data_IF_712480979966
#
_entry.id   IF_712480979966
#
_cell.length_a   1.000
_cell.length_b   1.000
_cell.length_c   1.000
_cell.angle_alpha   90.00
_cell.angle_beta   90.00
_cell.angle_gamma   90.00
#
_symmetry.space_group_name_H-M   'P 1'
#
loop_
_entity.id
_entity.type
_entity.pdbx_description
1 polymer ?
#
# COMPACT_ATOMS: atom_id res chain seq x y z
N UNK A 1 21.34 -13.47 17.63
CA UNK A 1 20.60 -15.26 17.55
C UNK A 1 21.12 -16.04 16.50
N UNK A 2 21.50 -16.64 15.97
CA UNK A 2 22.03 -17.49 15.39
C UNK A 2 20.55 -18.30 14.90
N UNK A 3 20.26 -17.90 13.62
CA UNK A 3 18.99 -18.99 12.90
C UNK A 3 19.15 -20.16 13.06
N UNK A 4 18.42 -21.10 14.05
CA UNK A 4 18.46 -22.43 14.27
C UNK A 4 18.33 -22.72 13.09
N UNK A 5 18.83 -23.30 12.14
CA UNK A 5 18.02 -23.49 11.33
C UNK A 5 17.15 -25.02 10.95
N UNK A 6 16.10 -24.85 10.73
CA UNK A 6 14.95 -26.00 10.39
C UNK A 6 15.61 -26.93 9.65
N UNK A 7 15.54 -28.10 10.24
CA UNK A 7 16.01 -29.41 8.85
C UNK A 7 14.59 -30.11 8.32
N UNK A 8 14.54 -30.15 7.21
CA UNK A 8 13.56 -30.21 6.14
C UNK A 8 13.50 -31.69 5.85
N UNK A 9 12.17 -32.29 5.88
CA UNK A 9 11.91 -34.13 5.61
C UNK A 9 10.98 -34.16 4.64
N UNK A 10 10.78 -34.58 3.78
CA UNK A 10 10.25 -35.77 2.92
C UNK A 10 8.85 -36.27 3.90
N UNK A 11 7.79 -36.59 3.01
CA UNK A 11 6.55 -37.71 3.83
C UNK A 11 7.23 -39.08 4.43
N UNK A 12 8.55 -39.34 3.91
CA UNK A 12 9.00 -40.40 4.92
C UNK A 12 9.90 -40.17 6.08
N UNK A 13 10.09 -38.99 5.81
CA UNK A 13 11.43 -38.57 7.16
C UNK A 13 12.66 -38.66 6.85
N UNK A 14 12.62 -38.67 5.46
CA UNK A 14 13.94 -38.11 4.98
C UNK A 14 14.54 -36.88 4.29
N UNK A 15 15.75 -36.48 4.26
CA UNK A 15 16.34 -35.44 3.71
C UNK A 15 15.87 -35.02 3.02
N UNK A 16 15.02 -33.95 2.75
CA UNK A 16 14.29 -33.17 1.20
C UNK A 16 14.54 -31.39 1.52
N UNK A 17 14.96 -31.03 0.54
CA UNK A 17 15.23 -29.26 -0.39
C UNK A 17 13.96 -29.36 0.02
N UNK A 18 12.80 -29.93 -0.80
CA UNK A 18 11.61 -29.70 -1.00
C UNK A 18 10.63 -29.70 0.28
N UNK A 19 10.95 -30.96 1.49
CA UNK A 19 10.18 -31.11 2.60
C UNK A 19 9.07 -30.37 3.31
N UNK A 20 8.32 -30.76 3.14
CA UNK A 20 7.55 -30.26 4.36
C UNK A 20 7.02 -30.05 5.80
N UNK A 21 7.74 -31.24 6.24
CA UNK A 21 8.18 -31.58 7.55
C UNK A 21 9.64 -30.88 8.35
N UNK A 22 9.34 -30.14 9.00
CA UNK A 22 10.64 -29.26 9.92
C UNK A 22 10.63 -30.12 11.13
N UNK A 23 12.09 -30.12 11.29
CA UNK A 23 12.45 -30.26 12.89
C UNK A 23 13.37 -29.02 13.16
N UNK A 24 12.91 -28.80 14.48
CA UNK A 24 13.39 -27.70 15.31
C UNK A 24 14.62 -28.15 16.01
N UNK A 25 15.84 -27.53 16.30
CA UNK A 25 17.06 -28.34 17.28
C UNK A 25 16.30 -28.65 18.50
N UNK A 26 15.12 -28.42 19.00
CA UNK A 26 14.62 -29.01 20.59
C UNK A 26 13.91 -30.44 20.19
N UNK A 27 13.46 -30.82 19.09
CA UNK A 27 13.03 -31.65 18.84
C UNK A 27 11.93 -31.71 18.14
N UNK A 28 10.96 -30.71 18.21
CA UNK A 28 9.81 -29.91 17.75
C UNK A 28 9.68 -30.64 16.31
N UNK A 29 8.56 -30.88 15.83
CA UNK A 29 8.10 -31.44 14.37
C UNK A 29 7.07 -30.27 14.27
N UNK A 30 7.38 -30.09 12.93
CA UNK A 30 6.30 -28.94 12.54
C UNK A 30 5.85 -29.17 11.14
N UNK A 31 4.64 -30.13 10.99
CA UNK A 31 3.93 -30.48 9.77
C UNK A 31 3.64 -29.06 9.09
N UNK A 32 4.08 -29.18 7.95
CA UNK A 32 3.58 -28.06 6.80
C UNK A 32 2.74 -28.84 5.60
N UNK A 33 2.58 -30.13 5.46
CA UNK A 33 2.33 -30.65 4.33
C UNK A 33 0.90 -30.16 4.18
N UNK A 34 -0.21 -29.67 4.84
CA UNK A 34 -1.32 -29.59 4.99
C UNK A 34 -1.23 -28.17 4.45
N UNK A 35 -0.14 -27.62 4.48
CA UNK A 35 -0.03 -26.10 3.90
C UNK A 35 -0.34 -25.85 2.61
N UNK A 36 -0.44 -24.91 1.89
CA UNK A 36 -0.63 -24.40 0.39
C UNK A 36 -0.53 -23.17 0.34
N UNK A 37 0.36 -22.60 -0.27
CA UNK A 37 0.51 -21.61 -1.07
C UNK A 37 -0.40 -21.19 -2.25
N UNK A 38 -1.61 -20.70 -1.97
CA UNK A 38 -2.23 -19.49 -3.26
C UNK A 38 -1.44 -18.92 -4.41
N UNK A 39 -1.33 -18.06 -3.19
CA UNK A 39 -0.70 -17.04 -4.15
C UNK A 39 0.23 -16.18 -3.58
N UNK A 40 1.11 -15.52 -4.36
CA UNK A 40 2.33 -15.00 -3.56
C UNK A 40 2.60 -13.54 -5.03
N UNK A 41 1.73 -11.99 -4.52
CA UNK A 41 1.45 -11.20 -5.44
C UNK A 41 2.12 -9.79 -4.59
N UNK A 42 1.85 -9.09 -5.92
CA UNK A 42 2.01 -7.62 -5.12
C UNK A 42 0.60 -7.08 -5.03
N UNK A 43 0.35 -6.56 -3.52
CA UNK A 43 -0.73 -6.62 -2.72
C UNK A 43 -0.78 -5.19 -2.92
N UNK A 44 0.11 -4.51 -2.85
CA UNK A 44 0.25 -2.48 -2.61
C UNK A 44 0.85 -1.91 -3.58
N UNK A 45 1.03 -0.94 -4.28
CA UNK A 45 1.88 0.13 -4.63
C UNK A 45 1.67 0.98 -3.98
N UNK A 46 2.62 1.64 -3.21
CA UNK A 46 2.58 3.53 -2.89
C UNK A 46 3.59 4.11 -3.11
N UNK A 47 3.45 5.17 -4.38
CA UNK A 47 3.49 6.46 -4.48
C UNK A 47 4.13 7.72 -3.69
N UNK A 48 5.52 7.99 -3.14
CA UNK A 48 5.22 9.13 -2.83
C UNK A 48 5.63 10.20 -3.61
N UNK A 49 4.98 11.93 -3.90
CA UNK A 49 5.54 12.73 -4.40
C UNK A 49 5.88 14.23 -3.57
N UNK A 50 7.30 14.50 -3.84
CA UNK A 50 7.80 16.06 -3.39
C UNK A 50 7.18 16.81 -4.19
N UNK A 51 6.48 18.02 -3.61
CA UNK A 51 6.43 19.19 -4.13
C UNK A 51 5.89 20.07 -2.99
N UNK A 52 5.57 21.25 -3.75
CA UNK A 52 4.53 22.72 -2.98
C UNK A 52 3.37 22.68 -3.34
N UNK A 53 2.14 22.06 -2.16
CA UNK A 53 0.75 21.82 -2.07
C UNK A 53 -0.08 23.31 -2.87
N UNK A 54 -0.72 23.28 -4.04
CA UNK A 54 -1.93 24.33 -4.02
C UNK A 54 -2.70 24.29 -2.71
N UNK A 55 -2.19 25.73 -2.14
CA UNK A 55 -2.90 25.71 -0.61
C UNK A 55 -4.82 25.87 -0.64
N UNK A 56 -4.68 26.52 -1.87
CA UNK A 56 -6.61 27.11 -2.18
C UNK A 56 -7.48 25.81 -2.07
N UNK A 57 -6.44 24.65 -2.65
CA UNK A 57 -7.14 23.20 -2.98
C UNK A 57 -7.17 22.35 -1.97
N UNK A 58 -6.48 22.88 -0.68
CA UNK A 58 -6.54 22.27 0.57
C UNK A 58 -7.41 22.95 1.56
N UNK A 59 -7.63 24.10 1.25
CA UNK A 59 -8.88 25.35 1.99
C UNK A 59 -9.89 24.36 1.81
N UNK A 60 -10.26 24.40 0.74
CA UNK A 60 -11.86 23.60 0.02
C UNK A 60 -11.48 22.48 0.38
N UNK A 61 -10.78 21.30 0.75
CA UNK A 61 -10.85 20.01 0.99
C UNK A 61 -11.53 20.14 2.59
N UNK A 62 -11.07 21.29 3.42
CA UNK A 62 -10.80 21.73 4.94
C UNK A 62 -12.43 22.10 4.92
N UNK A 63 -13.32 22.74 4.34
CA UNK A 63 -14.29 23.35 4.27
C UNK A 63 -15.21 22.44 4.04
N UNK A 64 -15.06 21.47 3.03
CA UNK A 64 -15.86 20.53 2.67
C UNK A 64 -16.08 19.19 3.84
N UNK A 65 -14.92 19.32 4.48
CA UNK A 65 -14.72 17.84 5.71
C UNK A 65 -15.76 18.71 7.13
N UNK A 66 -15.52 20.04 6.91
CA UNK A 66 -15.78 20.70 8.07
C UNK A 66 -17.54 20.91 7.34
N UNK A 67 -17.97 21.39 7.22
CA UNK A 67 -19.32 21.71 6.36
C UNK A 67 -20.17 20.22 6.41
N UNK A 68 -19.87 19.18 5.35
CA UNK A 68 -20.57 17.84 5.04
C UNK A 68 -20.47 16.73 5.90
N UNK A 69 -21.33 16.20 6.06
CA UNK A 69 -20.75 14.27 6.61
C UNK A 69 -20.83 13.70 5.54
N UNK A 70 -19.57 12.58 5.87
CA UNK A 70 -19.19 11.66 4.42
C UNK A 70 -18.90 12.75 3.22
N UNK A 71 -18.25 14.01 2.98
CA UNK A 71 -18.31 14.78 1.76
C UNK A 71 -17.44 13.71 0.76
N UNK A 72 -17.94 13.80 -0.79
CA UNK A 72 -18.09 13.36 -2.38
C UNK A 72 -17.25 14.58 -2.32
N UNK A 73 -16.03 14.42 -3.31
CA UNK A 73 -15.73 15.28 -4.30
C UNK A 73 -15.46 14.93 -6.19
N UNK A 74 -15.30 16.06 -6.58
CA UNK A 74 -15.09 15.67 -8.31
C UNK A 74 -13.47 15.93 -8.22
N UNK A 75 -12.43 14.97 -8.45
CA UNK A 75 -11.55 15.43 -9.22
C UNK A 75 -11.29 14.19 -10.22
N UNK A 76 -10.52 15.38 -11.06
CA UNK A 76 -9.86 14.68 -12.25
C UNK A 76 -10.77 13.84 -13.01
N UNK A 77 -12.40 13.96 -13.09
CA UNK A 77 -13.76 13.36 -14.00
C UNK A 77 -13.99 12.03 -12.99
N UNK A 78 -13.51 12.10 -11.88
CA UNK A 78 -13.73 11.04 -10.89
C UNK A 78 -14.47 11.24 -9.35
N UNK A 79 -15.51 10.38 -8.82
CA UNK A 79 -15.72 11.05 -7.43
C UNK A 79 -14.92 9.89 -6.55
N UNK A 80 -14.84 11.32 -5.28
CA UNK A 80 -13.96 10.49 -4.60
C UNK A 80 -14.38 10.89 -3.24
N UNK A 81 -14.57 9.73 -2.31
CA UNK A 81 -14.92 9.80 -1.00
C UNK A 81 -13.68 10.96 -0.03
N UNK A 82 -13.67 11.49 0.47
CA UNK A 82 -13.06 12.49 1.26
C UNK A 82 -13.21 12.40 2.33
N UNK A 83 -12.40 12.19 3.75
CA UNK A 83 -11.73 12.37 5.35
C UNK A 83 -10.75 12.63 5.44
N UNK A 84 -11.06 12.83 6.60
CA UNK A 84 -9.91 13.54 8.09
C UNK A 84 -9.04 11.90 7.43
N UNK A 85 -7.99 12.27 7.32
CA UNK A 85 -6.68 11.62 7.25
C UNK A 85 -6.24 10.92 8.96
N UNK A 86 -5.86 9.74 8.76
CA UNK A 86 -5.62 8.65 10.37
C UNK A 86 -4.05 8.77 10.40
N UNK A 87 -3.52 7.77 11.01
CA UNK A 87 -2.42 7.26 11.54
C UNK A 87 -0.93 7.19 10.77
N UNK A 88 -1.60 7.27 9.42
CA UNK A 88 -0.15 7.68 8.34
C UNK A 88 -0.20 9.18 8.51
N UNK A 89 -0.19 9.93 9.20
CA UNK A 89 0.72 11.59 9.48
C UNK A 89 -0.03 12.72 7.84
N UNK A 90 -1.37 11.95 7.45
CA UNK A 90 -1.87 12.77 6.13
C UNK A 90 -3.10 13.62 6.93
N UNK A 91 -3.24 15.07 6.65
CA UNK A 91 -4.60 15.56 6.89
C UNK A 91 -5.62 14.85 5.89
N UNK A 92 -5.32 14.23 4.95
CA UNK A 92 -6.40 14.24 3.95
C UNK A 92 -6.50 13.13 3.06
N UNK A 93 -7.94 12.15 3.15
CA UNK A 93 -7.59 11.15 2.44
C UNK A 93 -8.68 10.83 1.89
N UNK A 94 -8.42 10.69 0.39
CA UNK A 94 -9.35 10.58 -0.78
C UNK A 94 -9.28 9.51 -1.33
N UNK A 95 -10.62 8.58 -1.43
CA UNK A 95 -10.89 7.36 -1.72
C UNK A 95 -11.64 7.02 -2.84
N UNK A 96 -11.43 6.44 -3.88
CA UNK A 96 -12.24 5.70 -4.92
C UNK A 96 -12.13 4.18 -4.97
N UNK A 97 -13.16 3.79 -4.55
CA UNK A 97 -13.20 2.30 -4.28
C UNK A 97 -13.13 1.67 -5.79
N UNK A 98 -13.83 2.12 -6.87
CA UNK A 98 -14.15 1.51 -7.75
C UNK A 98 -12.97 1.57 -8.73
N UNK A 99 -11.99 2.68 -8.69
CA UNK A 99 -10.63 3.15 -9.50
C UNK A 99 -9.62 2.39 -8.92
N UNK A 100 -10.07 1.61 -7.12
CA UNK A 100 -9.18 1.25 -6.48
C UNK A 100 -7.54 1.91 -6.25
N UNK A 101 -8.31 3.20 -6.03
CA UNK A 101 -6.75 4.33 -5.29
C UNK A 101 -7.43 5.27 -4.12
N UNK A 102 -6.44 5.39 -3.60
CA UNK A 102 -6.17 6.08 -2.63
C UNK A 102 -5.60 6.83 -2.25
N UNK A 103 -5.92 8.47 -2.25
CA UNK A 103 -4.78 9.77 -2.44
C UNK A 103 -4.55 10.75 -1.04
N UNK A 104 -3.40 10.40 -0.16
CA UNK A 104 -3.07 10.67 1.19
C UNK A 104 -2.10 12.30 0.71
N UNK A 105 -2.87 13.73 1.20
CA UNK A 105 -2.53 14.94 1.16
C UNK A 105 -1.99 15.77 2.66
N UNK A 106 -1.51 16.38 2.19
CA UNK A 106 -0.69 16.93 2.97
C UNK A 106 -0.21 16.30 4.67
N UNK A 107 0.80 16.16 4.90
CA UNK A 107 1.89 15.37 5.37
C UNK A 107 2.28 15.94 6.91
N UNK A 108 1.76 15.48 7.50
CA UNK A 108 1.92 16.19 8.75
C UNK A 108 3.50 16.53 9.62
N UNK A 109 4.15 16.35 9.11
CA UNK A 109 5.83 15.50 9.42
C UNK A 109 6.79 16.36 8.59
N UNK A 110 6.02 17.13 7.88
CA UNK A 110 6.74 17.81 6.88
C UNK A 110 5.91 19.35 6.86
N UNK A 111 6.46 20.89 6.86
CA UNK A 111 5.62 21.69 6.98
C UNK A 111 6.05 22.02 5.64
N UNK A 112 4.35 23.07 5.60
CA UNK A 112 3.92 22.92 4.14
C UNK A 112 4.92 23.73 3.20
N UNK A 113 5.36 24.95 4.19
CA UNK A 113 6.24 25.89 3.40
C UNK A 113 7.46 25.51 2.89
N UNK A 114 8.41 24.05 2.57
CA UNK A 114 9.33 23.61 2.15
C UNK A 114 8.67 22.12 1.11
N UNK A 115 8.93 22.24 0.24
CA UNK A 115 9.70 21.08 -0.85
C UNK A 115 9.31 19.92 0.08
N UNK A 116 8.25 19.23 0.38
CA UNK A 116 7.89 18.04 1.09
C UNK A 116 7.59 16.80 0.59
N UNK A 117 7.38 15.46 1.50
CA UNK A 117 6.73 14.07 0.28
C UNK A 117 5.64 14.79 1.55
N UNK A 118 4.61 15.33 0.28
CA UNK A 118 3.05 15.82 0.51
C UNK A 118 1.82 15.06 -0.08
N UNK A 119 2.17 14.35 -1.11
CA UNK A 119 1.31 13.43 -1.90
C UNK A 119 1.80 12.02 -1.37
N UNK A 120 0.90 11.00 -1.20
CA UNK A 120 1.34 9.93 -1.53
C UNK A 120 -0.40 9.41 -2.24
N UNK A 121 0.13 8.00 -3.08
CA UNK A 121 -0.54 7.35 -3.85
C UNK A 121 -0.52 5.79 -3.14
N UNK A 122 -1.62 5.19 -2.82
CA UNK A 122 -1.90 4.04 -3.01
C UNK A 122 -2.80 3.04 -3.85
N UNK A 123 -2.24 2.50 -4.64
CA UNK A 123 -2.68 1.75 -5.60
C UNK A 123 -3.33 0.20 -5.09
N UNK A 124 -4.67 -0.76 -5.55
CA UNK A 124 -5.27 -1.83 -5.15
C UNK A 124 -4.48 -3.04 -5.73
N UNK A 125 -4.37 -3.88 -5.15
CA UNK A 125 -4.32 -5.51 -6.16
C UNK A 125 -4.99 -5.41 -7.16
N UNK A 126 -6.41 -5.38 -7.38
CA UNK A 126 -7.10 -5.43 -8.60
C UNK A 126 -6.08 -4.36 -9.27
N UNK A 127 -6.42 -3.33 -9.53
CA UNK A 127 -5.78 -2.06 -10.29
C UNK A 127 -4.08 -2.41 -10.69
N UNK A 128 -3.22 -2.73 -9.56
CA UNK A 128 -1.96 -3.66 -10.39
C UNK A 128 -2.08 -4.51 -11.27
N UNK A 129 -2.94 -5.82 -11.19
CA UNK A 129 -3.46 -6.87 -11.98
C UNK A 129 -3.64 -6.32 -13.29
N UNK A 130 -4.44 -5.42 -13.37
CA UNK A 130 -5.16 -4.96 -14.58
C UNK A 130 -4.41 -4.09 -15.46
N UNK A 131 -2.94 -4.19 -15.03
CA UNK A 131 -2.04 -2.79 -15.66
C UNK A 131 -1.24 -2.83 -15.85
N UNK A 132 0.08 -2.27 -16.61
CA UNK A 132 1.13 -2.43 -15.90
C UNK A 132 1.96 -1.29 -15.89
N UNK A 133 3.04 -1.76 -14.88
CA UNK A 133 3.74 -0.84 -14.08
C UNK A 133 4.07 0.98 -14.58
N UNK A 134 4.29 1.48 -16.14
CA UNK A 134 4.33 2.61 -16.58
C UNK A 134 2.97 2.90 -16.78
N UNK A 135 1.98 2.18 -16.99
CA UNK A 135 0.92 2.82 -17.07
C UNK A 135 -0.01 3.21 -15.48
N UNK A 136 0.20 2.84 -15.01
CA UNK A 136 0.11 2.84 -13.29
C UNK A 136 0.86 3.91 -12.66
N UNK A 137 2.15 4.02 -13.21
CA UNK A 137 2.98 5.10 -12.74
C UNK A 137 2.65 6.33 -13.17
N UNK A 138 2.19 6.43 -14.74
CA UNK A 138 1.88 8.00 -15.41
C UNK A 138 0.32 8.33 -14.78
N UNK A 139 -0.30 6.70 -14.35
CA UNK A 139 -1.81 7.52 -13.43
C UNK A 139 -1.56 8.07 -12.43
N UNK A 140 -0.68 7.56 -11.40
CA UNK A 140 -0.05 7.95 -10.01
C UNK A 140 0.19 9.48 -10.52
N UNK A 141 1.51 9.65 -11.56
CA UNK A 141 1.49 11.05 -11.86
C UNK A 141 0.88 11.85 -12.25
N UNK A 142 0.09 11.66 -12.75
CA UNK A 142 -1.16 12.49 -13.09
C UNK A 142 -2.11 13.14 -12.17
N UNK A 143 -2.59 11.82 -11.25
CA UNK A 143 -3.09 12.22 -10.17
C UNK A 143 -2.41 12.75 -8.92
N UNK A 144 -1.34 12.62 -8.98
CA UNK A 144 -0.57 13.80 -7.77
C UNK A 144 -0.66 14.95 -8.59
N UNK A 145 -0.11 15.41 -9.95
CA UNK A 145 0.11 16.87 -10.36
C UNK A 145 -0.83 17.45 -9.92
N UNK A 146 -2.43 17.29 -10.12
CA UNK A 146 -3.18 18.45 -9.81
C UNK A 146 -3.28 19.06 -8.06
N UNK A 147 -2.64 18.34 -7.40
CA UNK A 147 -2.43 18.83 -6.20
C UNK A 147 -1.21 20.08 -5.87
N UNK A 148 -0.49 19.93 -6.98
CA UNK A 148 0.81 20.61 -6.70
C UNK A 148 0.76 22.06 -7.61
N UNK A 149 1.32 23.32 -6.50
CA UNK A 149 1.31 24.48 -8.00
C UNK A 149 2.08 24.44 -9.26
N UNK A 150 3.53 23.27 -8.75
CA UNK A 150 4.10 22.76 -10.28
C UNK A 150 4.28 21.79 -10.04
N UNK A 151 4.50 21.04 -11.24
CA UNK A 151 4.30 18.96 -11.53
C UNK A 151 5.37 18.72 -10.14
N UNK A 152 5.12 17.28 -9.22
CA UNK A 152 5.48 17.18 -8.70
C UNK A 152 6.86 16.19 -8.91
N UNK A 153 7.64 15.78 -8.25
CA UNK A 153 8.69 15.27 -8.25
C UNK A 153 8.61 13.78 -7.86
N UNK A 154 8.60 12.25 -7.89
CA UNK A 154 8.34 11.20 -7.45
C UNK A 154 9.62 10.86 -6.52
N UNK A 155 9.37 10.33 -4.77
CA UNK A 155 10.75 11.04 -4.80
C UNK A 155 10.82 9.69 -3.79
N UNK A 156 9.63 8.25 -3.37
CA UNK A 156 9.76 7.16 -2.91
C UNK A 156 8.68 6.28 -3.41
N UNK A 157 8.76 5.09 -2.95
CA UNK A 157 8.25 3.74 -3.36
C UNK A 157 8.30 2.69 -2.37
N UNK A 158 7.20 2.34 -1.97
CA UNK A 158 7.07 1.20 -1.37
C UNK A 158 6.06 0.20 -1.60
N UNK A 159 6.52 -1.26 -1.69
CA UNK A 159 5.85 -2.18 -2.67
C UNK A 159 5.40 -3.09 -1.46
N UNK A 160 4.47 -3.80 -1.14
CA UNK A 160 3.86 -4.20 -0.27
C UNK A 160 3.83 -6.03 -1.10
N UNK A 161 4.27 -6.95 -0.79
CA UNK A 161 3.76 -8.58 -1.42
C UNK A 161 3.59 -9.15 -0.20
N UNK A 162 2.30 -9.71 -0.44
CA UNK A 162 1.41 -10.77 0.36
C UNK A 162 1.45 -11.91 -0.42
N UNK A 163 1.64 -13.11 0.64
CA UNK A 163 1.25 -14.53 0.31
C UNK A 163 -0.07 -14.79 0.98
N UNK A 164 -0.84 -15.84 -0.06
CA UNK A 164 -2.05 -16.31 0.56
C UNK A 164 -1.62 -17.60 0.80
N UNK A 165 -1.85 -17.87 1.97
CA UNK A 165 -2.18 -19.41 2.44
C UNK A 165 -3.32 -20.20 2.83
N UNK A 166 -3.40 -21.01 2.61
CA UNK A 166 -4.79 -22.69 2.90
C UNK A 166 -4.11 -23.76 3.75
N UNK A 167 -4.60 -23.62 4.84
CA UNK A 167 -4.71 -24.67 5.30
C UNK A 167 -3.54 -24.48 6.63
N UNK A 168 -3.05 -23.19 6.74
CA UNK A 168 -1.87 -22.86 7.54
C UNK A 168 -2.98 -22.52 9.19
N UNK A 169 -2.89 -22.92 10.25
CA UNK A 169 -3.26 -22.39 11.56
C UNK A 169 -2.14 -21.40 12.25
N UNK A 170 -2.59 -20.18 12.54
CA UNK A 170 -1.93 -19.19 13.59
C UNK A 170 -1.16 -20.33 14.94
N UNK A 171 -0.03 -20.03 15.16
CA UNK A 171 0.25 -20.51 16.88
C UNK A 171 -0.56 -19.28 18.27
#
# INVERSE_FOLDING_TARGET
MKKESLIRFDENFEHSDTGRNFVAPTGDIIDLSGVRILDSSIDTVRQLYNGMLNHDLLDELEERLEAEHRPVIEYQGHLWRLRRGGKAGFRFLLQNAEFGVVILIKNSHTTADRAGSHCKIEVSPKLIRDQSPDVLQHQMDELAAGWFVTPPSPCGVAIHIATDWQGWVPP
#
